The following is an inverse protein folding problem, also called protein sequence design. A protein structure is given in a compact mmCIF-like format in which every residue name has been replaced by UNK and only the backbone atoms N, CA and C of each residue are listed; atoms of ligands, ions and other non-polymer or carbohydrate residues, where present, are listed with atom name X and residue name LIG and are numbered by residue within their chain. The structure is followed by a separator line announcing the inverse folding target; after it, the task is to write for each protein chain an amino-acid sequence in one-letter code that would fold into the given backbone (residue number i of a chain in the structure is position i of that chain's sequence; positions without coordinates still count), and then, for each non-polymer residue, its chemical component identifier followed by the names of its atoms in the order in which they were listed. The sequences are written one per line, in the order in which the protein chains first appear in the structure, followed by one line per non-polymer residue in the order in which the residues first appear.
data_IF_638935141141
#
_entry.id   IF_638935141141
#
_cell.length_a   1.000
_cell.length_b   1.000
_cell.length_c   1.000
_cell.angle_alpha   90.00
_cell.angle_beta   90.00
_cell.angle_gamma   90.00
#
_symmetry.space_group_name_H-M   'P 1'
#
loop_
_entity.id
_entity.type
_entity.pdbx_description
1 polymer ?
#
# COMPACT_ATOMS: atom_id res chain seq x y z
N UNK A 1 -16.93 -24.53 -13.88
CA UNK A 1 -15.82 -23.60 -14.35
C UNK A 1 -14.94 -24.24 -14.23
N UNK A 2 -13.84 -23.81 -15.08
CA UNK A 2 -12.80 -24.30 -15.26
C UNK A 2 -12.07 -23.24 -14.40
N UNK A 3 -10.79 -23.82 -14.30
CA UNK A 3 -10.22 -23.43 -12.72
C UNK A 3 -9.26 -21.95 -14.09
N UNK A 4 -8.48 -21.03 -13.24
CA UNK A 4 -8.07 -19.83 -13.73
C UNK A 4 -6.51 -20.01 -13.44
N UNK A 5 -5.60 -19.46 -13.68
CA UNK A 5 -4.31 -19.34 -13.31
C UNK A 5 -4.03 -18.07 -12.19
N UNK A 6 -3.38 -18.13 -11.55
CA UNK A 6 -3.22 -16.85 -10.43
C UNK A 6 -2.74 -15.49 -11.44
N UNK A 7 -1.87 -16.17 -12.26
CA UNK A 7 -1.81 -14.71 -13.25
C UNK A 7 -2.71 -14.35 -13.64
N UNK A 8 -3.60 -14.99 -14.12
CA UNK A 8 -4.75 -14.87 -15.13
C UNK A 8 -5.51 -14.04 -13.77
N UNK A 9 -6.26 -14.32 -12.81
CA UNK A 9 -6.28 -13.70 -11.92
C UNK A 9 -6.25 -12.52 -11.29
N UNK A 10 -4.61 -12.25 -11.07
CA UNK A 10 -4.11 -11.19 -11.15
C UNK A 10 -4.31 -10.12 -11.93
N UNK A 11 -3.97 -10.75 -13.33
CA UNK A 11 -3.81 -9.85 -14.09
C UNK A 11 -5.86 -8.82 -14.75
N UNK A 12 -6.46 -9.75 -14.33
CA UNK A 12 -8.12 -9.44 -14.12
C UNK A 12 -8.10 -8.68 -13.09
N UNK A 13 -8.09 -8.37 -11.69
CA UNK A 13 -8.28 -7.68 -10.81
C UNK A 13 -7.34 -6.11 -10.82
N UNK A 14 -5.90 -6.59 -11.51
CA UNK A 14 -5.02 -5.40 -12.18
C UNK A 14 -6.32 -4.37 -13.25
N UNK A 15 -6.39 -5.06 -13.97
CA UNK A 15 -7.29 -4.00 -14.82
C UNK A 15 -8.34 -3.49 -14.71
N UNK A 16 -9.67 -4.47 -13.49
CA UNK A 16 -10.20 -3.44 -12.83
C UNK A 16 -9.79 -2.24 -11.62
N UNK A 17 -8.77 -2.43 -11.36
CA UNK A 17 -8.35 -1.26 -10.51
C UNK A 17 -7.47 -0.13 -11.67
N UNK A 18 -7.22 -0.46 -12.83
CA UNK A 18 -6.50 0.56 -13.55
C UNK A 18 -7.59 1.43 -14.22
N UNK A 19 -8.78 1.00 -14.74
CA UNK A 19 -9.68 1.17 -14.84
C UNK A 19 -10.35 2.79 -14.13
N UNK A 20 -10.94 2.14 -12.99
CA UNK A 20 -11.51 3.04 -12.29
C UNK A 20 -10.61 3.70 -11.61
N UNK A 21 -9.40 3.88 -11.14
CA UNK A 21 -8.62 4.47 -10.02
C UNK A 21 -7.16 5.00 -10.72
N UNK A 22 -6.60 6.02 -10.43
CA UNK A 22 -5.49 6.49 -11.28
C UNK A 22 -4.60 6.87 -9.92
N UNK A 23 -4.93 7.00 -8.44
CA UNK A 23 -4.75 6.92 -7.24
C UNK A 23 -5.18 6.70 -6.20
N UNK A 24 -5.27 6.09 -5.10
CA UNK A 24 -5.80 5.85 -4.14
C UNK A 24 -5.75 6.83 -2.73
N UNK A 25 -6.54 7.41 -2.11
CA UNK A 25 -6.29 7.93 -1.04
C UNK A 25 -6.93 7.40 0.67
N UNK A 26 -6.48 6.68 1.31
CA UNK A 26 -6.87 5.50 2.54
C UNK A 26 -6.24 5.84 3.80
N UNK A 27 -7.03 5.32 4.81
CA UNK A 27 -6.59 5.79 6.65
C UNK A 27 -6.72 4.46 6.85
N UNK A 28 -6.10 4.04 7.64
CA UNK A 28 -6.27 3.23 8.35
C UNK A 28 -4.94 2.89 9.62
N UNK A 29 -4.96 1.77 10.16
CA UNK A 29 -3.38 1.45 11.33
C UNK A 29 -2.72 0.52 10.61
N UNK A 30 -1.65 0.59 10.68
CA UNK A 30 -0.38 0.23 10.56
C UNK A 30 -0.15 -1.16 11.34
N UNK A 31 -0.19 -1.88 10.99
CA UNK A 31 0.19 -3.42 11.63
C UNK A 31 1.52 -4.15 10.50
N UNK A 32 2.55 -5.02 11.09
CA UNK A 32 3.07 -6.04 10.67
C UNK A 32 4.38 -5.08 9.60
N UNK A 33 4.92 -4.17 10.55
CA UNK A 33 5.83 -3.15 9.82
C UNK A 33 6.92 -3.79 9.73
N UNK A 34 7.55 -3.77 8.72
CA UNK A 34 9.14 -4.40 8.48
C UNK A 34 10.00 -3.52 7.71
N UNK A 35 10.91 -3.07 8.08
CA UNK A 35 12.11 -2.40 7.33
C UNK A 35 12.84 -3.47 6.87
N UNK A 36 12.75 -3.87 5.56
CA UNK A 36 13.66 -4.77 4.80
C UNK A 36 15.08 -4.46 4.58
N UNK A 37 16.38 -5.30 4.35
CA UNK A 37 17.42 -5.14 4.10
C UNK A 37 17.89 -3.92 3.10
N UNK A 38 16.75 -4.16 1.92
CA UNK A 38 16.93 -3.22 0.59
C UNK A 38 16.04 -2.44 0.64
N UNK A 39 16.20 -1.18 1.99
CA UNK A 39 15.53 -0.27 2.41
C UNK A 39 14.04 0.43 2.21
N UNK A 40 13.28 -0.76 1.92
CA UNK A 40 12.18 -0.68 1.48
C UNK A 40 11.33 -1.06 3.23
N UNK A 41 9.89 -0.09 2.98
CA UNK A 41 9.30 -0.45 4.24
C UNK A 41 8.15 -1.43 3.55
N UNK A 42 7.96 -2.66 4.43
CA UNK A 42 6.85 -2.94 4.45
C UNK A 42 5.88 -3.08 5.11
N UNK A 43 4.21 -2.93 5.10
CA UNK A 43 3.15 -2.80 6.19
C UNK A 43 1.75 -3.61 5.78
N UNK A 44 1.68 -3.90 6.90
CA UNK A 44 -0.70 -3.48 6.32
C UNK A 44 -0.69 -2.61 6.92
N UNK A 45 -2.00 -1.83 6.00
CA UNK A 45 -2.60 -0.84 6.22
C UNK A 45 -4.16 -1.92 6.88
N UNK A 46 -4.87 -1.17 7.97
CA UNK A 46 -5.87 -2.01 8.24
C UNK A 46 -7.24 -1.29 8.94
N UNK A 47 -8.21 -2.00 8.71
CA UNK A 47 -9.07 -1.35 9.72
C UNK A 47 -10.37 -2.50 10.03
N UNK A 48 -11.48 -2.02 10.95
CA UNK A 48 -12.11 -2.77 11.29
C UNK A 48 -12.20 -3.92 10.80
N UNK A 49 -12.31 -3.94 8.93
CA UNK A 49 -13.48 -5.12 8.66
C UNK A 49 -12.14 -5.47 7.30
N UNK A 50 -10.88 -4.87 6.86
CA UNK A 50 -10.42 -5.29 5.69
C UNK A 50 -8.81 -4.52 6.53
N UNK A 51 -7.77 -5.55 5.19
CA UNK A 51 -6.33 -4.92 5.46
C UNK A 51 -5.92 -5.46 3.70
N UNK A 52 -4.98 -4.57 3.85
CA UNK A 52 -4.28 -4.34 2.14
C UNK A 52 -2.50 -4.45 2.96
N UNK A 53 -2.25 -5.03 2.12
CA UNK A 53 -0.35 -5.35 1.95
C UNK A 53 0.16 -3.73 1.53
N UNK A 54 1.20 -3.14 2.03
CA UNK A 54 1.65 -2.03 1.61
C UNK A 54 3.23 -1.72 1.57
N UNK A 55 4.02 -1.64 -0.04
CA UNK A 55 5.30 -1.25 0.12
C UNK A 55 5.78 -0.13 -0.23
N UNK A 56 6.34 0.39 0.53
CA UNK A 56 6.97 1.96 0.44
C UNK A 56 8.51 1.86 -0.09
N UNK A 57 8.89 2.32 -1.18
CA UNK A 57 10.23 2.18 -2.19
C UNK A 57 10.94 2.90 -1.07
N UNK A 58 12.62 2.92 -0.73
CA UNK A 58 13.78 3.49 -0.77
C UNK A 58 13.51 5.13 -0.51
N UNK A 59 13.58 5.24 -1.93
CA UNK A 59 13.38 6.67 -2.39
C UNK A 59 12.33 7.33 -1.44
N UNK A 60 11.00 6.78 -1.28
CA UNK A 60 9.37 7.51 -0.92
C UNK A 60 9.99 7.35 0.81
N UNK A 61 10.17 6.61 0.95
CA UNK A 61 10.44 6.32 3.01
C UNK A 61 11.58 7.65 3.69
N UNK A 62 12.92 7.78 2.98
CA UNK A 62 13.73 9.07 3.08
C UNK A 62 12.93 10.56 3.30
N UNK A 63 11.66 10.34 2.31
CA UNK A 63 10.71 12.06 2.53
C UNK A 63 10.08 11.66 3.42
N UNK A 64 9.75 10.78 4.17
CA UNK A 64 9.25 11.17 5.72
C UNK A 64 9.33 11.65 6.34
N UNK A 65 8.84 11.98 7.17
CA UNK A 65 9.73 12.99 8.92
C UNK A 65 9.64 12.28 9.70
N UNK A 66 9.28 10.97 9.82
CA UNK A 66 8.53 10.03 10.63
C UNK A 66 9.48 8.78 10.53
N UNK A 67 9.91 7.31 10.83
CA UNK A 67 9.50 5.99 10.71
C UNK A 67 8.02 5.75 11.03
N UNK A 68 7.50 5.04 10.49
CA UNK A 68 6.00 4.08 10.39
C UNK A 68 6.27 3.07 11.92
N UNK A 69 5.28 2.83 12.65
CA UNK A 69 5.53 1.70 13.31
C UNK A 69 3.99 1.14 13.42
N UNK A 70 4.18 0.17 14.01
CA UNK A 70 2.52 -0.80 14.20
C UNK A 70 1.99 0.36 14.81
N UNK A 71 0.53 -0.03 15.35
CA UNK A 71 -0.67 0.81 16.11
C UNK A 71 -0.91 2.38 15.27
N UNK A 72 0.24 3.05 14.51
CA UNK A 72 -0.15 4.05 14.03
C UNK A 72 -1.25 4.43 13.15
N UNK A 73 -2.05 5.83 13.30
CA UNK A 73 -3.24 5.47 12.45
C UNK A 73 -2.35 6.28 11.27
N UNK A 74 -2.62 5.98 10.09
CA UNK A 74 -2.10 7.05 9.04
C UNK A 74 -2.87 7.43 7.64
N UNK A 75 -2.61 8.29 7.12
CA UNK A 75 -3.12 8.08 5.67
C UNK A 75 -2.18 7.93 4.61
N UNK A 76 -2.75 7.27 3.59
CA UNK A 76 -1.73 7.00 2.64
C UNK A 76 -2.50 6.99 1.00
N UNK A 77 -1.44 7.99 0.77
CA UNK A 77 -1.55 7.88 -0.83
C UNK A 77 -0.70 7.31 -1.74
N UNK A 78 -1.48 6.31 -2.71
CA UNK A 78 -0.54 5.09 -3.13
C UNK A 78 -1.75 5.02 -4.96
N UNK A 79 -0.64 4.08 -5.60
CA UNK A 79 -0.90 3.47 -6.69
C UNK A 79 -0.96 1.92 -6.21
N UNK A 80 -2.22 1.34 -6.85
CA UNK A 80 -2.93 0.41 -6.58
C UNK A 80 -2.18 -0.59 -6.50
N UNK A 81 -0.95 -0.64 -7.27
CA UNK A 81 0.12 -1.65 -7.19
C UNK A 81 0.93 -1.26 -6.66
N UNK A 82 1.49 0.03 -6.14
CA UNK A 82 2.75 0.73 -5.22
C UNK A 82 2.10 1.59 -4.42
N UNK A 83 2.56 2.02 -3.27
CA UNK A 83 2.34 2.93 -2.35
C UNK A 83 3.30 3.89 -3.00
N UNK A 84 2.92 5.24 -3.44
CA UNK A 84 3.35 6.65 -3.12
C UNK A 84 2.96 7.18 -2.27
N UNK A 85 3.53 7.56 -1.48
CA UNK A 85 2.96 8.03 0.23
C UNK A 85 3.46 10.23 -0.20
N UNK A 86 2.81 10.73 -0.51
CA UNK A 86 2.32 12.17 -0.31
C UNK A 86 1.73 12.90 0.74
N UNK A 87 2.58 13.84 1.06
CA UNK A 87 2.24 14.95 2.33
C UNK A 87 1.14 15.79 1.72
N UNK A 88 0.26 15.95 2.55
CA UNK A 88 -1.15 17.29 2.18
C UNK A 88 -0.06 18.36 3.26
N UNK A 89 0.23 19.36 2.10
CA UNK A 89 0.43 20.32 3.29
C UNK A 89 -0.55 21.29 3.57
N UNK A 90 -0.69 21.20 4.63
CA UNK A 90 -1.48 22.77 4.72
C UNK A 90 -0.81 23.83 5.04
#
# INVERSE_FOLDING_TARGET
MDPISVSELSGRIKSVLESDFQFVHVTGEISNFKHHTSGHFYFALKDENAQISALMWNSRNKQLSFIPKDGMKVSVRADYLFTKAEEHIK
#
